data_IF_213228908545
#
_entry.id   IF_213228908545
#
_cell.length_a   1.000
_cell.length_b   1.000
_cell.length_c   1.000
_cell.angle_alpha   90.00
_cell.angle_beta   90.00
_cell.angle_gamma   90.00
#
_symmetry.space_group_name_H-M   'P 1'
#
loop_
_entity.id
_entity.type
_entity.pdbx_description
1 polymer ?
#
# COMPACT_ATOMS: atom_id res chain seq x y z
N UNK A 1 14.61 -8.79 -12.41
CA UNK A 1 12.67 -9.21 -12.48
C UNK A 1 11.73 -9.16 -11.95
N UNK A 2 10.48 -8.38 -12.32
CA UNK A 2 9.15 -8.24 -11.00
C UNK A 2 9.15 -9.63 -11.34
N UNK A 3 8.75 -10.25 -9.72
CA UNK A 3 8.02 -11.52 -9.58
C UNK A 3 6.58 -11.05 -10.20
N UNK A 4 6.16 -12.14 -11.29
CA UNK A 4 4.66 -12.41 -12.03
C UNK A 4 3.82 -12.75 -11.04
N UNK A 5 3.10 -11.69 -10.55
CA UNK A 5 2.03 -11.76 -9.89
C UNK A 5 1.28 -12.74 -10.38
N UNK A 6 1.02 -13.82 -9.17
CA UNK A 6 0.31 -15.28 -9.53
C UNK A 6 -1.16 -15.54 -9.39
N UNK A 7 -2.00 -16.37 -10.01
CA UNK A 7 -2.97 -16.37 -10.12
C UNK A 7 -4.16 -15.92 -8.95
N UNK A 8 -3.45 -16.67 -7.59
CA UNK A 8 -3.72 -16.53 -6.57
C UNK A 8 -4.30 -15.06 -6.25
N UNK A 9 -3.37 -14.55 -6.42
CA UNK A 9 -2.88 -12.76 -6.01
C UNK A 9 -3.82 -12.04 -6.69
N UNK A 10 -4.49 -11.81 -8.06
CA UNK A 10 -4.84 -11.17 -8.54
C UNK A 10 -6.03 -12.11 -8.06
N UNK A 11 -6.18 -13.25 -8.01
CA UNK A 11 -8.22 -13.53 -7.51
C UNK A 11 -8.34 -12.74 -6.35
N UNK A 12 -7.17 -12.90 -5.06
CA UNK A 12 -7.65 -11.93 -3.73
C UNK A 12 -8.01 -10.74 -4.43
N UNK A 13 -7.50 -9.65 -5.09
CA UNK A 13 -7.56 -8.47 -5.82
C UNK A 13 -9.40 -8.70 -5.78
N UNK A 14 -9.95 -9.39 -6.81
CA UNK A 14 -11.27 -9.51 -7.30
C UNK A 14 -12.27 -9.08 -5.78
N UNK A 15 -13.58 -8.05 -5.83
CA UNK A 15 -14.10 -8.18 -4.78
C UNK A 15 -15.27 -9.01 -4.46
N UNK A 16 -15.35 -10.10 -5.59
CA UNK A 16 -16.17 -10.86 -5.46
C UNK A 16 -15.99 -12.36 -5.86
N UNK A 17 -15.04 -13.04 -4.54
CA UNK A 17 -14.50 -14.13 -5.05
C UNK A 17 -14.83 -15.24 -3.47
N UNK A 18 -15.80 -16.32 -4.05
CA UNK A 18 -15.12 -17.40 -3.14
C UNK A 18 -14.43 -17.80 -2.78
N UNK A 19 -14.25 -18.31 -1.50
CA UNK A 19 -13.18 -18.81 -0.05
C UNK A 19 -12.84 -20.08 -1.34
N UNK A 20 -13.48 -20.73 -1.78
CA UNK A 20 -13.90 -22.25 -2.23
C UNK A 20 -12.60 -22.16 -3.53
N UNK A 21 -12.55 -20.58 -4.55
CA UNK A 21 -11.54 -20.67 -5.41
C UNK A 21 -10.73 -20.05 -5.11
N UNK A 22 -10.26 -18.90 -4.03
CA UNK A 22 -9.19 -18.75 -3.71
C UNK A 22 -8.72 -20.08 -3.43
N UNK A 23 -9.15 -21.00 -2.39
CA UNK A 23 -8.04 -21.99 -2.06
C UNK A 23 -7.43 -23.26 -3.34
N UNK A 24 -8.68 -23.26 -4.44
CA UNK A 24 -8.32 -24.01 -5.96
C UNK A 24 -7.13 -23.06 -6.25
N UNK A 25 -7.17 -21.50 -6.22
CA UNK A 25 -6.17 -21.01 -7.02
C UNK A 25 -4.90 -20.82 -6.52
N UNK A 26 -4.47 -21.30 -5.11
CA UNK A 26 -3.54 -21.72 -5.00
C UNK A 26 -2.17 -22.40 -5.31
N UNK A 27 -2.76 -23.32 -6.30
CA UNK A 27 -2.24 -24.59 -6.34
C UNK A 27 -2.22 -24.52 -8.21
N UNK A 28 -3.06 -23.57 -8.98
CA UNK A 28 -2.99 -23.43 -10.07
C UNK A 28 -2.55 -22.61 -10.79
N UNK A 29 -1.42 -22.95 -12.00
CA UNK A 29 -0.16 -22.12 -12.39
C UNK A 29 -0.57 -21.30 -13.67
N UNK A 30 -0.19 -20.51 -14.12
CA UNK A 30 -0.79 -19.89 -15.37
C UNK A 30 -1.22 -20.68 -16.57
N UNK A 31 -0.13 -21.63 -16.93
CA UNK A 31 -0.79 -22.63 -17.88
C UNK A 31 -1.83 -23.59 -17.78
N UNK A 32 -1.92 -23.89 -16.99
CA UNK A 32 -3.13 -24.57 -16.31
C UNK A 32 -4.75 -23.68 -16.38
N UNK A 33 -4.30 -22.58 -15.92
CA UNK A 33 -5.38 -21.40 -15.83
C UNK A 33 -5.69 -21.04 -17.35
N UNK A 34 -4.93 -21.25 -18.17
CA UNK A 34 -5.04 -20.76 -19.09
C UNK A 34 -5.62 -21.97 -20.85
N UNK A 35 -5.72 -23.47 -20.06
CA UNK A 35 -5.85 -24.49 -20.90
C UNK A 35 -7.16 -25.64 -20.42
N UNK A 36 -7.49 -25.40 -19.68
CA UNK A 36 -7.98 -26.08 -19.12
C UNK A 36 -9.20 -25.55 -19.06
N UNK A 37 -10.61 -26.73 -19.11
CA UNK A 37 -11.89 -26.81 -19.22
C UNK A 37 -12.75 -27.11 -18.60
N UNK A 38 -12.13 -27.28 -17.15
CA UNK A 38 -12.73 -27.43 -15.88
C UNK A 38 -13.45 -26.43 -15.38
N UNK A 39 -14.62 -26.52 -14.91
CA UNK A 39 -15.44 -25.38 -14.74
C UNK A 39 -15.07 -24.38 -13.75
N UNK A 40 -14.44 -24.73 -13.25
CA UNK A 40 -14.20 -23.93 -11.53
C UNK A 40 -12.66 -23.33 -12.15
N UNK A 41 -11.94 -23.88 -12.88
CA UNK A 41 -10.74 -22.83 -13.24
C UNK A 41 -11.11 -22.49 -14.58
N UNK A 42 -12.27 -22.27 -15.15
CA UNK A 42 -12.97 -21.12 -16.45
C UNK A 42 -13.43 -19.89 -15.15
N UNK A 43 -14.00 -20.54 -14.02
CA UNK A 43 -14.49 -19.36 -13.51
C UNK A 43 -13.31 -18.19 -12.73
N UNK A 44 -12.41 -19.22 -12.50
CA UNK A 44 -11.46 -18.52 -11.68
C UNK A 44 -10.37 -17.75 -12.88
N UNK A 45 -10.50 -18.62 -14.21
CA UNK A 45 -10.00 -17.42 -15.52
C UNK A 45 -10.72 -16.26 -15.74
N UNK A 46 -11.95 -16.48 -15.38
CA UNK A 46 -12.60 -15.40 -16.10
C UNK A 46 -12.43 -14.07 -14.93
N UNK A 47 -12.68 -14.40 -13.78
CA UNK A 47 -12.44 -13.85 -12.45
C UNK A 47 -10.92 -12.78 -12.18
N UNK A 48 -9.93 -13.46 -12.75
CA UNK A 48 -8.62 -12.95 -13.26
C UNK A 48 -8.72 -12.03 -14.16
N UNK A 49 -9.30 -12.46 -15.16
CA UNK A 49 -9.63 -11.79 -16.31
C UNK A 49 -10.59 -9.96 -16.11
N UNK A 50 -11.28 -10.40 -15.14
CA UNK A 50 -11.57 -9.27 -15.11
C UNK A 50 -10.82 -8.01 -14.05
N UNK A 51 -10.24 -8.61 -13.57
CA UNK A 51 -8.96 -7.65 -12.53
C UNK A 51 -8.01 -6.97 -13.56
N UNK A 52 -7.23 -8.15 -14.52
CA UNK A 52 -6.46 -7.71 -15.55
C UNK A 52 -6.86 -6.84 -16.36
N UNK A 53 -8.36 -6.92 -17.43
CA UNK A 53 -8.74 -5.87 -17.49
C UNK A 53 -8.85 -4.71 -16.83
N UNK A 54 -9.47 -4.42 -15.47
CA UNK A 54 -9.55 -3.46 -14.85
C UNK A 54 -8.20 -2.66 -14.53
N UNK A 55 -7.18 -3.28 -14.10
CA UNK A 55 -5.51 -2.62 -13.87
C UNK A 55 -5.25 -2.27 -15.44
N UNK A 56 -5.49 -2.66 -16.73
CA UNK A 56 -5.11 -2.29 -17.85
C UNK A 56 -5.81 -0.87 -18.37
N UNK A 57 -7.18 -0.79 -18.21
CA UNK A 57 -8.12 0.27 -18.34
C UNK A 57 -7.40 1.53 -16.98
N UNK A 58 -7.17 1.45 -15.65
CA UNK A 58 -6.36 2.29 -15.19
C UNK A 58 -5.37 2.92 -15.43
N UNK A 59 -4.22 1.95 -15.79
CA UNK A 59 -3.16 2.42 -16.45
C UNK A 59 -3.33 3.26 -17.54
N UNK A 60 -4.13 3.25 -18.25
CA UNK A 60 -4.56 3.90 -19.58
C UNK A 60 -5.35 5.17 -19.36
N UNK A 61 -6.13 5.44 -18.26
CA UNK A 61 -7.14 6.07 -18.62
C UNK A 61 -6.94 7.35 -17.10
N UNK A 62 -5.82 6.74 -15.98
CA UNK A 62 -5.75 7.50 -14.67
C UNK A 62 -4.84 8.75 -15.51
N UNK A 63 -5.54 9.91 -15.30
CA UNK A 63 -5.25 11.32 -15.21
C UNK A 63 -4.13 12.08 -14.26
N UNK A 64 -3.12 12.44 -14.69
CA UNK A 64 -1.68 13.23 -13.52
C UNK A 64 -2.37 15.07 -13.48
N UNK A 65 -2.69 15.49 -11.78
CA UNK A 65 -2.05 16.67 -12.12
C UNK A 65 -0.93 16.80 -10.91
N UNK A 66 0.17 17.90 -11.18
CA UNK A 66 1.38 17.90 -10.39
C UNK A 66 0.74 18.65 -9.68
N UNK A 67 1.12 18.79 -8.01
CA UNK A 67 1.67 19.44 -7.00
C UNK A 67 2.78 20.61 -7.24
N UNK A 68 3.91 19.30 -7.67
CA UNK A 68 5.32 20.59 -7.82
C UNK A 68 5.92 19.46 -8.69
N UNK A 69 7.23 19.29 -8.91
CA UNK A 69 8.24 18.50 -9.62
C UNK A 69 7.93 17.58 -8.64
N UNK A 70 7.53 17.17 -7.72
CA UNK A 70 8.05 15.70 -6.73
C UNK A 70 6.69 14.84 -6.52
N UNK A 71 5.58 15.68 -6.89
CA UNK A 71 4.07 15.10 -6.40
C UNK A 71 3.45 14.58 -7.35
N UNK A 72 2.78 13.78 -8.10
CA UNK A 72 1.92 13.91 -9.32
C UNK A 72 0.47 12.64 -8.48
N UNK A 73 -0.57 12.90 -8.80
CA UNK A 73 -1.80 12.95 -8.10
C UNK A 73 -3.05 12.71 -9.33
N UNK A 74 -4.09 11.53 -8.86
CA UNK A 74 -4.90 11.74 -9.91
C UNK A 74 -6.11 10.81 -9.34
N UNK A 75 -7.18 11.22 -10.04
CA UNK A 75 -8.49 10.37 -9.97
C UNK A 75 -8.56 9.10 -10.76
N UNK A 76 -8.93 7.79 -9.55
CA UNK A 76 -9.44 6.28 -9.67
C UNK A 76 -10.19 5.94 -8.72
N UNK A 77 -11.03 5.18 -9.03
CA UNK A 77 -12.04 4.59 -8.70
C UNK A 77 -12.21 2.91 -9.08
N UNK A 78 -11.57 2.21 -8.44
CA UNK A 78 -11.38 0.98 -9.07
C UNK A 78 -12.55 0.12 -8.19
N UNK A 79 -12.99 -0.63 -8.98
CA UNK A 79 -14.03 -1.66 -8.81
C UNK A 79 -13.78 -3.01 -7.62
N UNK A 80 -12.25 -3.41 -8.08
CA UNK A 80 -11.59 -4.36 -7.46
C UNK A 80 -10.42 -3.84 -6.52
N UNK A 81 -10.10 -4.46 -5.59
CA UNK A 81 -8.91 -4.47 -4.82
C UNK A 81 -7.32 -4.24 -5.62
N UNK A 82 -7.62 -3.03 -6.37
CA UNK A 82 -6.31 -3.16 -7.24
C UNK A 82 -5.49 -1.61 -7.17
N UNK A 83 -6.14 -0.58 -6.01
CA UNK A 83 -5.73 0.32 -5.90
C UNK A 83 -3.78 0.72 -5.66
N UNK A 84 -4.07 -0.14 -4.83
CA UNK A 84 -2.47 0.04 -4.26
C UNK A 84 -1.12 -0.79 -5.53
N UNK A 85 -1.62 -1.94 -6.53
CA UNK A 85 -0.94 -2.17 -7.70
C UNK A 85 -0.76 -1.11 -8.50
N UNK A 86 -1.91 -0.48 -8.87
CA UNK A 86 -2.19 0.49 -10.20
C UNK A 86 -0.79 1.68 -9.49
N UNK A 87 -1.23 1.80 -8.14
CA UNK A 87 -0.42 3.21 -7.63
C UNK A 87 1.50 2.46 -7.48
N UNK A 88 1.50 1.47 -7.08
CA UNK A 88 2.88 1.07 -7.48
C UNK A 88 3.75 1.22 -8.57
N UNK A 89 2.28 0.50 -9.66
CA UNK A 89 2.65 0.72 -11.41
C UNK A 89 3.02 1.99 -11.84
N UNK A 90 2.22 3.02 -11.59
CA UNK A 90 3.21 4.30 -11.57
C UNK A 90 3.88 4.77 -10.90
N UNK A 91 3.88 4.34 -9.69
CA UNK A 91 5.56 5.21 -8.87
C UNK A 91 6.78 4.33 -8.97
N UNK A 92 6.91 3.28 -9.64
CA UNK A 92 8.29 2.51 -10.28
C UNK A 92 8.05 3.23 -11.93
N UNK A 93 6.72 3.94 -12.88
CA UNK A 93 7.37 4.35 -14.05
C UNK A 93 8.01 5.71 -13.46
N UNK A 94 7.59 6.81 -12.76
CA UNK A 94 7.60 8.40 -12.23
C UNK A 94 8.73 7.79 -11.06
N UNK A 95 10.11 7.55 -11.44
CA UNK A 95 11.09 7.24 -10.13
C UNK A 95 10.95 8.92 -9.44
N UNK A 96 11.17 9.05 -8.47
CA UNK A 96 11.77 10.06 -7.49
C UNK A 96 10.10 11.13 -7.33
N UNK A 97 9.15 10.20 -7.78
CA UNK A 97 7.65 11.11 -7.94
C UNK A 97 7.24 10.37 -6.59
N UNK A 98 6.41 11.42 -5.89
CA UNK A 98 4.94 10.83 -5.06
C UNK A 98 3.89 10.74 -5.76
N UNK A 99 3.24 9.02 -5.95
CA UNK A 99 2.18 9.38 -6.80
C UNK A 99 0.93 8.95 -5.49
N UNK A 100 -0.15 10.18 -6.13
CA UNK A 100 -1.17 9.85 -4.98
C UNK A 100 -2.02 9.71 -5.99
N UNK A 101 -3.27 8.73 -5.54
CA UNK A 101 -4.41 8.08 -6.70
C UNK A 101 -5.32 8.20 -5.22
N UNK A 102 -6.77 8.00 -6.03
CA UNK A 102 -7.54 8.41 -4.94
C UNK A 102 -9.32 8.59 -5.41
N UNK A 103 -10.17 8.29 -4.86
CA UNK A 103 -11.45 9.13 -4.97
C UNK A 103 -12.31 9.80 -4.00
N UNK A 104 -13.65 10.00 -3.58
CA UNK A 104 -13.97 10.74 -2.54
C UNK A 104 -14.07 9.41 -1.30
N UNK A 105 -13.53 8.05 -0.89
CA UNK A 105 -13.88 7.39 -0.19
C UNK A 105 -12.36 6.70 0.05
N UNK A 106 -11.31 6.77 -0.68
CA UNK A 106 -9.56 6.00 -0.97
C UNK A 106 -9.10 6.97 -1.24
N UNK A 107 -7.85 7.00 -1.07
CA UNK A 107 -6.13 6.99 -0.99
C UNK A 107 -5.31 5.93 -1.49
N UNK A 108 -4.41 6.01 -1.96
CA UNK A 108 -3.69 5.07 -2.32
C UNK A 108 -2.24 5.94 -2.72
N UNK A 109 -0.92 5.89 -1.73
CA UNK A 109 -0.27 6.83 -2.39
C UNK A 109 1.05 5.56 -2.19
N UNK A 110 2.26 6.06 -3.25
CA UNK A 110 2.84 4.77 -3.68
C UNK A 110 4.45 5.89 -4.06
N UNK A 111 5.46 5.37 -3.49
CA UNK A 111 7.43 6.37 -3.90
C UNK A 111 7.88 5.32 -4.04
N UNK A 112 8.57 4.70 -5.20
CA UNK A 112 9.46 4.12 -5.46
C UNK A 112 11.29 4.64 -5.36
N UNK A 113 11.42 4.27 -4.57
CA UNK A 113 13.28 4.70 -4.68
C UNK A 113 13.97 3.34 -4.16
N UNK A 114 15.33 3.17 -4.92
CA UNK A 114 16.54 2.15 -4.34
C UNK A 114 16.21 0.89 -4.36
N UNK A 115 14.91 0.57 -5.22
CA UNK A 115 14.22 -0.95 -5.40
C UNK A 115 13.32 -1.14 -4.00
N UNK A 116 12.41 -0.09 -3.42
CA UNK A 116 11.85 -0.20 -2.38
C UNK A 116 10.72 0.50 -2.75
N UNK A 117 9.69 0.27 -1.89
CA UNK A 117 8.67 1.19 -2.15
C UNK A 117 7.77 1.53 -0.34
N UNK A 118 7.61 2.71 -0.72
CA UNK A 118 6.96 3.64 0.69
C UNK A 118 5.53 3.52 -0.01
N UNK A 119 4.87 2.97 0.92
CA UNK A 119 3.15 2.59 0.72
C UNK A 119 2.24 3.57 1.73
N UNK A 120 1.45 4.11 1.18
CA UNK A 120 -0.15 4.54 2.44
C UNK A 120 -1.44 4.34 1.91
N UNK A 121 -2.05 4.25 2.15
CA UNK A 121 -3.94 4.10 2.40
C UNK A 121 -4.74 4.84 3.23
N UNK A 122 -4.92 5.34 2.60
CA UNK A 122 -6.51 5.79 3.80
C UNK A 122 -7.48 5.86 3.41
N UNK A 123 -8.92 6.07 4.10
CA UNK A 123 -10.23 6.11 3.97
C UNK A 123 -10.79 7.28 3.97
N UNK A 124 -9.91 8.55 3.76
CA UNK A 124 -9.74 9.76 3.13
C UNK A 124 -10.65 10.00 1.87
N UNK A 125 -10.76 11.11 1.70
CA UNK A 125 -11.35 11.48 0.12
C UNK A 125 -9.82 11.97 -0.43
N UNK A 126 -9.93 11.75 -1.39
CA UNK A 126 -8.54 12.59 -2.43
C UNK A 126 -8.02 14.12 -2.04
N UNK A 127 -9.36 14.88 -2.25
CA UNK A 127 -9.73 16.67 -2.23
C UNK A 127 -8.72 16.65 -1.12
N UNK A 128 -9.26 16.20 0.29
CA UNK A 128 -8.89 16.46 1.72
C UNK A 128 -7.64 15.66 1.62
N UNK A 129 -7.02 14.78 1.04
CA UNK A 129 -5.15 14.08 1.40
C UNK A 129 -4.49 15.24 0.33
N UNK A 130 -5.05 15.75 -0.66
CA UNK A 130 -4.27 17.44 -1.51
C UNK A 130 -4.37 18.48 -1.40
N UNK A 131 -5.20 19.09 -0.41
CA UNK A 131 -5.58 20.16 0.17
C UNK A 131 -4.35 20.16 1.58
N UNK A 132 -4.16 19.00 2.26
CA UNK A 132 -3.27 18.67 3.97
C UNK A 132 -1.70 18.78 2.57
N UNK A 133 -1.64 18.60 1.92
CA UNK A 133 -0.17 18.04 1.00
C UNK A 133 0.31 19.45 0.96
N UNK A 134 -0.46 20.24 0.03
CA UNK A 134 -0.27 21.72 -0.15
C UNK A 134 -0.02 22.54 0.56
N UNK A 135 -0.56 22.63 2.04
CA UNK A 135 -0.36 23.52 2.97
C UNK A 135 0.73 22.84 3.34
N UNK A 136 0.94 21.40 3.55
CA UNK A 136 2.37 21.34 3.94
C UNK A 136 3.74 21.86 3.09
N UNK A 137 3.22 21.65 1.83
CA UNK A 137 4.68 22.74 1.02
C UNK A 137 4.53 23.94 1.04
N UNK A 138 3.07 24.58 1.01
CA UNK A 138 3.47 26.61 1.19
C UNK A 138 4.28 26.49 2.17
N UNK A 139 4.28 25.86 3.48
CA UNK A 139 4.91 26.28 4.94
C UNK A 139 6.47 25.68 4.90
N UNK A 140 7.10 25.31 3.83
CA UNK A 140 8.84 24.70 3.82
C UNK A 140 8.87 24.66 2.34
N UNK A 141 10.01 26.15 2.04
CA UNK A 141 10.80 26.46 0.47
C UNK A 141 11.36 25.52 0.11
N UNK A 142 12.04 24.58 1.17
CA UNK A 142 12.80 23.18 0.16
C UNK A 142 11.90 22.14 0.52
N UNK A 143 11.29 21.25 0.12
CA UNK A 143 10.25 20.36 0.35
C UNK A 143 11.43 18.93 0.23
N UNK A 144 11.61 18.74 1.61
CA UNK A 144 11.58 17.21 1.39
C UNK A 144 10.94 16.15 1.93
N UNK A 145 11.03 15.27 0.55
CA UNK A 145 10.11 14.07 0.70
C UNK A 145 9.62 13.14 2.36
N UNK A 146 10.97 13.28 2.66
CA UNK A 146 11.03 12.48 3.93
C UNK A 146 10.28 13.66 4.99
N UNK A 147 10.32 15.06 5.07
CA UNK A 147 9.82 16.01 6.18
C UNK A 147 7.83 15.47 5.47
N UNK A 148 7.53 15.62 4.64
CA UNK A 148 6.26 15.42 4.13
C UNK A 148 5.83 13.95 5.14
N UNK A 149 6.38 12.73 4.42
CA UNK A 149 6.29 11.55 5.33
C UNK A 149 6.02 11.81 6.47
N UNK A 150 6.84 12.51 7.58
CA UNK A 150 6.81 12.34 8.35
C UNK A 150 6.03 13.01 9.41
N UNK A 151 6.03 14.93 9.33
CA UNK A 151 4.80 15.22 9.47
C UNK A 151 3.18 14.75 8.83
N UNK A 152 3.13 14.28 8.03
CA UNK A 152 1.69 13.67 7.71
C UNK A 152 1.67 12.64 8.66
N UNK A 153 3.17 11.35 9.30
CA UNK A 153 2.84 10.39 9.91
C UNK A 153 2.41 10.99 11.97
N UNK A 154 3.20 11.71 12.05
CA UNK A 154 2.86 12.92 13.37
C UNK A 154 1.04 13.22 13.00
N UNK A 155 0.82 13.94 12.31
CA UNK A 155 -0.79 14.74 11.76
C UNK A 155 -1.66 13.29 11.91
N UNK A 156 -1.04 12.45 12.20
CA UNK A 156 -2.29 11.28 12.23
C UNK A 156 -2.04 10.15 13.64
N UNK A 157 -1.34 10.35 14.32
CA UNK A 157 -0.73 10.28 15.45
C UNK A 157 -1.81 10.46 16.42
N UNK A 158 -2.48 9.40 17.19
CA UNK A 158 -3.90 9.38 18.22
C UNK A 158 -2.68 8.87 19.14
N UNK A 159 -2.50 9.62 20.16
CA UNK A 159 -1.71 9.14 21.44
C UNK A 159 -2.75 7.82 22.17
N UNK A 160 -3.95 8.24 22.16
CA UNK A 160 -4.98 7.43 22.79
C UNK A 160 -5.31 5.79 22.58
N UNK A 161 -4.55 5.57 21.28
CA UNK A 161 -4.71 4.36 20.40
C UNK A 161 -3.98 3.53 20.62
N UNK A 162 -2.35 3.90 21.56
CA UNK A 162 -1.23 3.22 21.71
C UNK A 162 -2.08 2.01 22.98
N UNK A 163 -2.17 0.73 22.42
CA UNK A 163 -2.20 -0.61 23.20
C UNK A 163 -0.81 -1.02 22.88
N UNK A 164 0.05 -0.75 23.75
CA UNK A 164 1.33 -1.11 23.68
C UNK A 164 1.20 -2.92 23.98
N UNK A 165 0.81 -3.04 25.58
CA UNK A 165 0.60 -4.54 25.64
C UNK A 165 0.08 -5.35 24.44
N UNK A 166 -0.83 -5.10 23.72
CA UNK A 166 -1.47 -6.20 22.50
C UNK A 166 -0.31 -5.82 21.21
N UNK A 167 0.08 -5.51 21.22
CA UNK A 167 1.54 -5.25 20.17
C UNK A 167 2.68 -5.87 20.90
N UNK A 168 3.41 -5.93 21.98
CA UNK A 168 3.90 -6.79 22.10
C UNK A 168 3.64 -8.35 22.69
N UNK A 169 1.94 -8.63 22.83
CA UNK A 169 1.72 -9.96 23.17
C UNK A 169 1.74 -10.60 21.21
N UNK A 170 1.46 -10.03 20.40
CA UNK A 170 1.28 -10.38 18.89
C UNK A 170 2.59 -10.19 17.82
N UNK A 171 3.76 -9.86 18.66
CA UNK A 171 5.13 -9.82 17.67
C UNK A 171 5.78 -10.78 18.18
N UNK A 172 5.94 -11.73 17.00
CA UNK A 172 7.27 -13.01 17.76
C UNK A 172 8.42 -12.63 17.51
N UNK A 173 9.12 -12.92 18.80
CA UNK A 173 10.72 -12.65 19.35
C UNK A 173 11.71 -12.48 18.31
N UNK A 174 11.41 -13.55 17.40
CA UNK A 174 12.33 -12.93 16.15
C UNK A 174 12.64 -12.18 15.31
N UNK A 175 11.19 -11.02 15.35
CA UNK A 175 11.60 -10.16 14.21
C UNK A 175 12.05 -8.26 15.56
N UNK A 176 12.39 -8.72 16.73
CA UNK A 176 12.79 -7.74 17.38
C UNK A 176 14.46 -7.04 16.93
N UNK A 177 14.95 -7.87 16.72
CA UNK A 177 16.47 -7.50 16.45
C UNK A 177 16.65 -7.29 14.60
N UNK A 178 15.66 -7.57 13.78
CA UNK A 178 15.68 -6.75 12.39
C UNK A 178 15.24 -5.23 12.44
N UNK A 179 14.57 -4.57 13.52
CA UNK A 179 14.24 -2.96 13.16
C UNK A 179 15.01 -2.49 13.89
N UNK A 180 16.38 -1.69 12.98
CA UNK A 180 17.26 -1.37 13.48
C UNK A 180 17.66 -0.44 14.50
N UNK A 181 17.99 -0.60 15.04
CA UNK A 181 18.46 0.37 16.33
C UNK A 181 18.77 1.57 16.24
N UNK A 182 18.03 2.75 16.03
CA UNK A 182 17.44 4.17 15.73
C UNK A 182 16.35 4.52 16.39
N UNK A 183 15.25 3.77 16.50
CA UNK A 183 13.87 3.85 16.87
C UNK A 183 14.08 3.75 18.82
N UNK A 184 15.30 3.12 19.16
CA UNK A 184 15.13 3.20 20.60
C UNK A 184 15.76 4.70 21.13
N UNK A 185 16.17 5.11 20.71
CA UNK A 185 17.18 6.54 21.21
C UNK A 185 16.31 7.95 21.43
N UNK A 186 15.13 7.86 20.44
CA UNK A 186 14.10 9.18 20.67
C UNK A 186 12.78 8.63 21.86
N UNK A 187 12.71 7.88 22.39
CA UNK A 187 11.69 7.68 23.23
C UNK A 187 11.81 7.24 24.54
N UNK A 188 12.28 8.78 25.72
CA UNK A 188 11.75 9.42 27.07
C UNK A 188 12.59 8.02 27.62
N UNK A 189 13.19 7.69 28.28
CA UNK A 189 14.21 7.02 29.35
C UNK A 189 13.66 6.05 30.02
N UNK A 190 13.73 4.83 29.99
CA UNK A 190 13.71 3.74 30.16
C UNK A 190 14.15 3.06 29.48
N UNK A 191 15.15 1.87 30.09
CA UNK A 191 15.89 0.60 29.44
C UNK A 191 14.86 -0.50 29.80
N UNK A 192 14.91 -1.55 28.71
CA UNK A 192 14.54 -2.70 28.39
C UNK A 192 14.52 -3.84 29.74
N UNK A 193 15.43 -3.42 30.46
CA UNK A 193 15.76 -4.27 32.05
C UNK A 193 14.84 -4.06 33.17
N UNK A 194 14.21 -2.79 32.93
CA UNK A 194 13.71 -1.91 33.84
C UNK A 194 11.92 -2.57 33.90
N UNK A 195 11.69 -2.72 32.90
CA UNK A 195 10.40 -4.17 32.64
C UNK A 195 10.30 -5.56 32.75
N UNK A 196 11.90 -6.00 32.92
CA UNK A 196 11.68 -7.92 33.68
C UNK A 196 12.09 -7.35 34.98
N UNK A 197 12.07 -6.71 35.83
CA UNK A 197 12.55 -6.57 37.01
C UNK A 197 11.54 -6.27 37.76
N UNK A 198 10.20 -6.29 37.24
CA UNK A 198 8.83 -5.72 37.89
C UNK A 198 7.84 -7.18 38.59
N UNK A 199 8.61 -8.27 38.96
CA UNK A 199 8.15 -9.19 39.85
C UNK A 199 8.41 -9.21 41.38
#
# INVERSE_FOLDING_TARGET
>A
MSDSISVSEYLLMNKNVSPILLEMSSKISWHELNTSADSEIVKIRRKVGEVRAEIHRMRGFVRFNSINDKILFGYMKPEHKIGRLVTDIFARRFQKNMIILGNEHRVWASYYSDNFYKRYEDSRSLDEIIEKVKLLIESDEEVDIEKIWQVYYESQYIKERENHGLFYKKMPKKHLKSTGNNIELKLNTRTLDEYVSSD
#
